data_IF_298147368443
#
_entry.id   IF_298147368443
#
_cell.length_a   1.000
_cell.length_b   1.000
_cell.length_c   1.000
_cell.angle_alpha   90.00
_cell.angle_beta   90.00
_cell.angle_gamma   90.00
#
_symmetry.space_group_name_H-M   'P 1'
#
loop_
_entity.id
_entity.type
_entity.pdbx_description
1 polymer ?
#
# COMPACT_ATOMS: atom_id res chain seq x y z
N UNK A 1 -19.42 -6.15 -7.51
CA UNK A 1 -19.41 -6.68 -5.98
C UNK A 1 -20.27 -7.84 -6.01
N UNK A 2 -22.08 -8.44 -6.67
CA UNK A 2 -22.41 -8.97 -7.11
C UNK A 2 -22.38 -9.89 -7.69
N UNK A 3 -21.56 -10.09 -8.52
CA UNK A 3 -21.15 -11.22 -9.09
C UNK A 3 -19.95 -11.79 -8.69
N UNK A 4 -18.95 -10.64 -8.04
CA UNK A 4 -18.16 -11.40 -6.76
C UNK A 4 -18.13 -12.38 -5.42
N UNK A 5 -19.62 -11.96 -4.98
CA UNK A 5 -20.36 -12.77 -4.35
C UNK A 5 -21.01 -13.57 -4.91
N UNK A 6 -21.59 -13.95 -5.74
CA UNK A 6 -22.29 -14.88 -6.86
C UNK A 6 -21.33 -15.65 -6.82
N UNK A 7 -19.85 -15.55 -7.40
CA UNK A 7 -19.03 -16.99 -7.27
C UNK A 7 -18.54 -17.17 -6.44
N UNK A 8 -17.74 -16.85 -5.67
CA UNK A 8 -16.91 -16.73 -4.05
C UNK A 8 -17.59 -16.33 -2.80
N UNK A 9 -19.41 -16.32 -2.60
CA UNK A 9 -19.40 -16.48 -1.34
C UNK A 9 -20.19 -17.71 -0.41
N UNK A 10 -20.12 -18.72 -1.22
CA UNK A 10 -20.27 -19.46 -0.83
C UNK A 10 -19.16 -20.33 -0.03
N UNK A 11 -17.58 -19.64 -0.62
CA UNK A 11 -16.44 -20.20 -0.36
C UNK A 11 -16.24 -19.36 0.85
N UNK A 12 -16.24 -18.33 0.71
CA UNK A 12 -15.67 -16.94 1.44
C UNK A 12 -16.77 -16.17 2.37
N UNK A 13 -17.17 -16.37 2.79
CA UNK A 13 -18.58 -15.95 3.18
C UNK A 13 -18.64 -14.60 4.22
N UNK A 14 -17.39 -14.22 4.93
CA UNK A 14 -17.08 -12.91 5.31
C UNK A 14 -16.88 -12.08 4.38
N UNK A 15 -16.27 -12.27 3.27
CA UNK A 15 -15.56 -11.47 2.74
C UNK A 15 -16.64 -10.51 2.01
N UNK A 16 -17.82 -11.01 1.10
CA UNK A 16 -18.50 -9.76 0.62
C UNK A 16 -19.17 -8.95 1.84
N UNK A 17 -19.62 -9.41 2.69
CA UNK A 17 -20.22 -8.16 3.75
C UNK A 17 -18.67 -7.02 4.11
N UNK A 18 -17.48 -8.01 4.63
CA UNK A 18 -16.75 -6.65 4.16
C UNK A 18 -16.48 -5.55 3.23
N UNK A 19 -16.40 -6.17 2.08
CA UNK A 19 -16.41 -4.99 0.66
C UNK A 19 -17.53 -4.16 1.57
N UNK A 20 -18.66 -4.44 1.33
CA UNK A 20 -20.00 -3.95 1.61
C UNK A 20 -19.91 -2.77 2.69
N UNK A 21 -19.40 -3.20 4.36
CA UNK A 21 -19.33 -2.47 5.00
C UNK A 21 -18.50 -1.64 4.70
N UNK A 22 -17.02 -1.72 4.38
CA UNK A 22 -16.00 -0.95 3.70
C UNK A 22 -16.56 0.20 2.24
N UNK A 23 -17.60 -0.18 1.70
CA UNK A 23 -17.45 0.33 0.00
C UNK A 23 -17.48 1.57 -0.11
N UNK A 24 -18.07 2.60 1.05
CA UNK A 24 -17.76 4.10 0.79
C UNK A 24 -16.67 4.18 0.67
N UNK A 25 -15.66 3.78 1.52
CA UNK A 25 -14.15 4.03 1.64
C UNK A 25 -13.48 3.89 0.43
N UNK A 26 -13.99 2.55 -0.49
CA UNK A 26 -12.85 1.81 -1.11
C UNK A 26 -13.18 2.15 -2.52
N UNK A 27 -14.19 2.72 -2.48
CA UNK A 27 -14.99 3.56 -4.24
C UNK A 27 -14.03 4.75 -4.36
N UNK A 28 -13.85 5.32 -3.44
CA UNK A 28 -12.85 6.68 -3.89
C UNK A 28 -11.68 6.35 -4.48
N UNK A 29 -11.55 5.06 -4.31
CA UNK A 29 -10.25 5.47 -5.13
C UNK A 29 -10.93 5.27 -6.94
N UNK A 30 -11.97 4.21 -7.37
CA UNK A 30 -12.13 5.00 -8.33
C UNK A 30 -12.29 6.41 -9.03
N UNK A 31 -12.17 7.92 -8.19
CA UNK A 31 -12.39 8.86 -8.57
C UNK A 31 -11.28 9.40 -9.00
N UNK A 32 -9.88 8.49 -8.72
CA UNK A 32 -8.65 8.70 -9.05
C UNK A 32 -8.61 7.92 -10.72
N UNK A 33 -7.64 9.09 -11.97
CA UNK A 33 -7.97 8.40 -13.18
C UNK A 33 -6.70 7.40 -13.29
N UNK A 34 -6.89 6.76 -14.26
CA UNK A 34 -6.20 4.98 -14.62
C UNK A 34 -4.33 5.09 -13.95
N UNK A 35 -4.08 6.86 -14.32
CA UNK A 35 -2.76 6.60 -14.11
C UNK A 35 -2.32 6.76 -12.67
N UNK A 36 -3.07 7.49 -11.86
CA UNK A 36 -3.00 7.40 -10.33
C UNK A 36 -3.19 5.83 -9.71
N UNK A 37 -4.44 5.30 -10.11
CA UNK A 37 -5.12 4.46 -9.51
C UNK A 37 -3.85 2.54 -10.01
N UNK A 38 -2.88 3.16 -11.05
CA UNK A 38 -2.11 2.64 -11.11
C UNK A 38 -0.91 2.11 -10.38
N UNK A 39 -0.50 3.22 -9.55
CA UNK A 39 0.56 3.61 -8.52
C UNK A 39 -0.22 2.80 -7.09
N UNK A 40 -1.72 3.56 -7.32
CA UNK A 40 -2.13 3.05 -5.64
C UNK A 40 -2.36 1.38 -5.46
N UNK A 41 -2.47 1.04 -6.72
CA UNK A 41 -3.37 -0.77 -6.26
C UNK A 41 -1.75 -1.53 -6.52
N UNK A 42 -0.90 -1.05 -6.77
CA UNK A 42 0.34 -1.68 -6.54
C UNK A 42 0.94 -2.03 -4.93
N UNK A 43 0.38 -3.07 -4.61
CA UNK A 43 0.94 -3.78 -3.63
C UNK A 43 2.52 -3.93 -2.96
N UNK A 44 2.93 -4.50 -4.24
CA UNK A 44 4.06 -4.96 -4.08
C UNK A 44 5.00 -3.84 -3.04
N UNK A 45 5.47 -2.38 -3.12
CA UNK A 45 6.10 -2.08 -2.29
C UNK A 45 5.66 -2.00 -1.11
N UNK A 46 4.18 -2.14 -0.73
CA UNK A 46 4.07 -2.33 0.91
C UNK A 46 4.34 -3.64 1.30
N UNK A 47 4.16 -4.73 0.75
CA UNK A 47 4.13 -6.17 1.08
C UNK A 47 5.40 -6.42 1.11
N UNK A 48 6.93 -5.90 0.00
CA UNK A 48 8.09 -6.05 0.04
C UNK A 48 8.85 -6.00 1.02
N UNK A 49 7.96 -4.17 1.61
CA UNK A 49 8.37 -3.44 2.93
C UNK A 49 8.03 -4.57 4.13
N UNK A 50 6.72 -5.26 3.69
CA UNK A 50 5.98 -5.99 5.14
C UNK A 50 6.99 -7.51 5.33
N UNK A 51 7.76 -7.97 4.40
CA UNK A 51 8.29 -9.30 4.39
C UNK A 51 9.44 -9.13 4.73
N UNK A 52 10.27 -7.53 4.31
CA UNK A 52 11.48 -7.03 4.83
C UNK A 52 11.43 -7.14 6.25
N UNK A 53 10.89 -6.55 7.08
CA UNK A 53 10.39 -5.76 8.56
C UNK A 53 10.29 -7.36 8.97
N UNK A 54 8.93 -8.09 8.64
CA UNK A 54 8.73 -9.64 9.04
C UNK A 54 10.67 -10.84 9.36
N UNK A 55 11.21 -10.33 8.06
CA UNK A 55 12.34 -11.60 8.06
C UNK A 55 12.96 -11.22 9.46
N UNK A 56 13.17 -9.47 9.50
CA UNK A 56 14.12 -9.21 10.66
C UNK A 56 13.72 -9.33 11.93
N UNK A 57 12.11 -9.90 11.65
CA UNK A 57 11.68 -9.82 13.09
C UNK A 57 11.43 -10.79 13.53
N UNK A 58 11.18 -11.86 12.93
CA UNK A 58 10.71 -13.38 12.79
C UNK A 58 11.86 -14.45 13.94
N UNK A 59 13.22 -13.80 13.78
CA UNK A 59 14.26 -14.73 14.40
C UNK A 59 14.21 -14.11 16.15
N UNK A 60 13.60 -12.52 16.08
CA UNK A 60 13.62 -12.16 17.34
C UNK A 60 12.47 -12.67 18.05
N UNK A 61 12.33 -13.57 18.82
CA UNK A 61 10.80 -13.87 19.68
C UNK A 61 10.85 -12.60 20.70
N UNK A 62 11.61 -12.59 21.12
CA UNK A 62 11.40 -11.24 22.44
C UNK A 62 12.50 -10.28 22.25
N UNK A 63 11.80 -9.17 22.36
CA UNK A 63 12.87 -7.22 22.63
C UNK A 63 12.78 -7.26 24.33
N UNK A 64 14.22 -6.56 24.48
CA UNK A 64 13.81 -6.20 26.06
C UNK A 64 13.08 -5.04 26.97
N UNK A 65 13.27 -4.72 25.60
CA UNK A 65 12.34 -2.97 25.83
C UNK A 65 12.02 -2.42 24.37
N UNK A 66 10.86 -1.62 24.60
CA UNK A 66 10.42 -0.85 23.31
C UNK A 66 11.26 -0.26 21.82
N UNK A 67 12.26 0.32 22.95
CA UNK A 67 13.27 0.96 22.10
C UNK A 67 13.96 0.22 21.17
N UNK A 68 14.37 -1.14 21.76
CA UNK A 68 14.72 -2.16 20.94
C UNK A 68 14.44 -2.14 19.75
N UNK A 69 12.90 -2.87 19.65
CA UNK A 69 12.22 -2.97 18.42
C UNK A 69 12.38 -1.60 17.88
N UNK A 70 12.15 -0.66 17.94
CA UNK A 70 11.89 0.94 17.43
C UNK A 70 13.43 1.06 16.84
N UNK A 71 14.33 0.72 17.34
CA UNK A 71 15.89 0.80 16.64
C UNK A 71 16.12 -0.29 15.64
N UNK A 72 15.22 -1.78 15.72
CA UNK A 72 15.76 -2.55 15.07
C UNK A 72 14.84 -2.14 13.61
N UNK A 73 13.84 -2.07 13.50
CA UNK A 73 12.99 -1.64 12.76
C UNK A 73 13.48 -0.10 12.21
N UNK A 74 13.66 0.83 12.70
CA UNK A 74 14.57 1.59 12.22
C UNK A 74 15.55 1.48 11.13
N UNK A 75 16.59 0.64 11.90
CA UNK A 75 18.09 0.23 11.31
C UNK A 75 17.55 -0.49 9.67
N UNK A 76 16.31 -1.28 9.97
CA UNK A 76 15.74 -2.05 8.47
C UNK A 76 15.48 -1.31 7.56
N UNK A 77 14.50 0.06 7.90
CA UNK A 77 14.20 0.56 6.82
C UNK A 77 14.82 1.19 6.49
N UNK A 78 16.23 2.13 7.38
CA UNK A 78 17.61 2.59 6.45
C UNK A 78 17.73 1.84 5.53
N UNK A 79 18.14 0.49 5.48
CA UNK A 79 18.40 -0.52 4.24
C UNK A 79 17.70 -0.84 3.77
N UNK A 80 16.23 -0.38 3.69
CA UNK A 80 15.33 -0.61 2.74
C UNK A 80 15.50 0.34 1.93
N UNK A 81 15.76 2.15 2.27
CA UNK A 81 15.45 2.64 1.70
C UNK A 81 16.83 3.25 0.91
N UNK A 82 18.30 2.56 1.08
CA UNK A 82 19.28 2.80 0.50
C UNK A 82 19.00 1.79 -0.93
N UNK A 83 18.27 0.80 -0.93
CA UNK A 83 17.95 -0.10 -2.30
C UNK A 83 16.53 0.26 -3.29
N UNK A 84 16.10 1.35 -2.72
CA UNK A 84 15.24 2.02 -3.17
C UNK A 84 15.16 2.80 -4.88
N UNK A 85 16.43 2.90 -5.27
CA UNK A 85 16.57 3.40 -6.06
C UNK A 85 16.02 3.47 -7.05
N UNK A 86 15.33 2.69 -7.51
CA UNK A 86 14.29 2.61 -8.97
C UNK A 86 13.56 3.34 -9.16
N UNK A 87 13.01 4.57 -10.13
CA UNK A 87 12.02 5.40 -10.08
C UNK A 87 10.65 4.38 -9.88
N UNK A 88 9.75 4.85 -9.64
CA UNK A 88 8.46 4.64 -9.73
C UNK A 88 7.83 4.19 -11.55
N UNK A 89 7.37 3.21 -11.99
CA UNK A 89 7.03 2.86 -13.26
C UNK A 89 5.81 4.04 -13.54
N UNK A 90 5.28 4.07 -14.59
CA UNK A 90 4.51 5.27 -15.12
C UNK A 90 4.35 6.57 -13.80
N UNK A 91 5.33 7.01 -13.16
CA UNK A 91 5.34 7.91 -12.71
C UNK A 91 5.23 9.15 -13.10
N UNK A 92 5.55 9.50 -14.16
CA UNK A 92 5.56 10.90 -14.74
C UNK A 92 3.81 11.29 -15.27
N UNK A 93 3.44 9.92 -16.28
CA UNK A 93 2.11 9.90 -16.06
C UNK A 93 1.25 11.01 -15.44
N UNK A 94 1.35 9.70 -13.86
CA UNK A 94 0.65 9.63 -12.86
C UNK A 94 0.57 11.04 -12.16
N UNK A 95 2.08 11.98 -12.44
CA UNK A 95 2.26 13.54 -11.48
C UNK A 95 1.26 14.22 -12.66
N UNK A 96 1.35 14.46 -13.67
CA UNK A 96 0.95 14.99 -14.88
C UNK A 96 -0.91 15.04 -14.10
N UNK A 97 -1.40 13.78 -13.98
CA UNK A 97 -2.80 13.58 -13.48
C UNK A 97 -3.05 14.58 -12.11
N UNK A 98 -1.84 13.98 -11.66
CA UNK A 98 -2.06 14.90 -10.03
C UNK A 98 -1.84 16.03 -10.01
N UNK A 99 -1.09 16.92 -10.83
CA UNK A 99 -1.15 18.27 -10.83
C UNK A 99 -2.64 18.58 -11.46
N UNK A 100 -3.49 18.16 -12.38
CA UNK A 100 -4.71 18.32 -13.04
C UNK A 100 -5.57 18.22 -12.26
N UNK A 101 -5.68 17.24 -10.96
CA UNK A 101 -6.63 16.87 -9.91
C UNK A 101 -6.63 17.59 -8.69
N UNK A 102 -4.91 18.21 -8.25
CA UNK A 102 -4.86 18.86 -7.00
C UNK A 102 -4.43 19.99 -7.30
N UNK A 103 -4.01 20.86 -8.50
CA UNK A 103 -2.95 21.85 -8.39
C UNK A 103 -2.00 22.23 -7.97
N UNK A 104 -1.10 22.79 -8.19
CA UNK A 104 -0.12 23.34 -7.98
C UNK A 104 0.61 23.85 -6.44
N UNK A 105 -0.65 24.06 -5.71
CA UNK A 105 -0.85 24.30 -4.24
C UNK A 105 -0.12 23.21 -3.56
N UNK A 106 -0.77 22.02 -4.09
CA UNK A 106 -0.81 20.70 -3.33
C UNK A 106 0.35 19.56 -3.88
N UNK A 107 0.79 19.72 -4.78
CA UNK A 107 1.66 18.96 -6.01
C UNK A 107 2.49 19.91 -6.62
N UNK A 108 4.13 19.61 -5.43
CA UNK A 108 5.00 20.49 -5.72
C UNK A 108 6.14 20.05 -7.12
N UNK A 109 6.72 20.24 -7.96
CA UNK A 109 7.47 19.54 -8.98
C UNK A 109 8.75 19.73 -8.59
#
# INVERSE_FOLDING_TARGET
LAEFEQNWGGKYPHIGPSWRNNWTRLTVFFDYPPEIRKIIYTTNAIESLNASLQKVLKPKKAFPNDEAILKVLYLTLHRIAEKWTMPVHDWKAALNQLLIVFGEDRVKV
#
